data_IF_795994853898
#
_entry.id   IF_795994853898
#
_cell.length_a   1.000
_cell.length_b   1.000
_cell.length_c   1.000
_cell.angle_alpha   90.00
_cell.angle_beta   90.00
_cell.angle_gamma   90.00
#
_symmetry.space_group_name_H-M   'P 1'
#
loop_
_entity.id
_entity.type
_entity.pdbx_description
1 polymer ?
#
# COMPACT_ATOMS: atom_id res chain seq x y z
N UNK A 1 14.66 -2.25 -35.62
CA UNK A 1 14.77 -1.72 -34.15
C UNK A 1 16.39 -1.54 -33.47
N UNK A 2 16.46 -0.18 -32.91
CA UNK A 2 17.95 0.03 -32.68
C UNK A 2 18.62 -0.45 -31.51
N UNK A 3 19.52 -0.93 -31.36
CA UNK A 3 20.26 -1.74 -30.81
C UNK A 3 20.65 -0.84 -28.73
N UNK A 4 20.02 0.80 -29.28
CA UNK A 4 20.48 1.31 -28.09
C UNK A 4 18.94 1.26 -26.91
N UNK A 5 17.77 0.18 -27.46
CA UNK A 5 17.00 -0.09 -26.64
C UNK A 5 16.70 -1.30 -26.08
N UNK A 6 17.86 -2.14 -26.32
CA UNK A 6 17.79 -2.94 -25.52
C UNK A 6 18.43 -2.80 -24.41
N UNK A 7 19.73 -2.07 -24.24
CA UNK A 7 20.37 -1.82 -23.10
C UNK A 7 19.71 -1.53 -21.70
N UNK A 8 18.75 -0.07 -22.24
CA UNK A 8 17.33 0.12 -21.23
C UNK A 8 16.99 -0.94 -20.39
N UNK A 9 15.62 -1.51 -21.61
CA UNK A 9 15.28 -2.44 -21.35
C UNK A 9 16.15 -3.77 -20.39
N UNK A 10 17.01 -4.02 -20.37
CA UNK A 10 17.58 -4.77 -19.42
C UNK A 10 18.40 -4.45 -18.08
N UNK A 11 18.15 -3.15 -18.14
CA UNK A 11 18.55 -2.18 -17.06
C UNK A 11 17.79 -2.45 -16.12
N UNK A 12 15.86 -2.28 -16.89
CA UNK A 12 14.87 -2.70 -16.33
C UNK A 12 14.62 -3.72 -15.37
N UNK A 13 15.53 -4.93 -15.86
CA UNK A 13 15.36 -6.13 -15.22
C UNK A 13 16.66 -6.60 -14.34
N UNK A 14 17.32 -5.92 -14.10
CA UNK A 14 18.30 -5.75 -13.04
C UNK A 14 18.11 -6.27 -12.07
N UNK A 15 17.58 -5.15 -11.36
CA UNK A 15 16.73 -5.36 -9.90
C UNK A 15 15.76 -6.73 -9.61
N UNK A 16 15.34 -6.81 -10.52
CA UNK A 16 14.10 -8.62 -10.33
C UNK A 16 15.36 -9.38 -10.38
N UNK A 17 16.35 -9.47 -11.21
CA UNK A 17 17.68 -10.56 -11.32
C UNK A 17 18.53 -10.59 -9.90
N UNK A 18 18.62 -9.59 -9.29
CA UNK A 18 19.42 -9.15 -8.37
C UNK A 18 18.95 -9.60 -7.41
N UNK A 19 17.60 -9.31 -6.76
CA UNK A 19 16.89 -10.09 -5.38
C UNK A 19 16.23 -10.75 -5.48
N UNK A 20 15.91 -11.84 -6.76
CA UNK A 20 16.10 -13.28 -6.66
C UNK A 20 17.58 -13.70 -6.90
N UNK A 21 18.41 -13.60 -7.01
CA UNK A 21 19.65 -14.34 -6.76
C UNK A 21 20.00 -13.79 -4.98
N UNK A 22 19.48 -12.53 -4.45
CA UNK A 22 20.06 -12.52 -3.07
C UNK A 22 19.62 -13.44 -2.24
N UNK A 23 18.19 -13.32 -2.91
CA UNK A 23 17.05 -14.11 -1.72
C UNK A 23 17.36 -15.46 -1.68
N UNK A 24 17.44 -16.39 -2.86
CA UNK A 24 18.52 -17.60 -3.10
C UNK A 24 19.42 -17.78 -2.32
N UNK A 25 20.10 -17.11 -1.96
CA UNK A 25 21.39 -17.15 -1.52
C UNK A 25 21.79 -16.40 -0.01
N UNK A 26 20.47 -15.58 0.25
CA UNK A 26 20.72 -15.15 2.06
C UNK A 26 19.69 -15.40 2.28
N UNK A 27 18.26 -15.98 2.07
CA UNK A 27 17.40 -16.92 2.79
C UNK A 27 17.41 -18.09 3.00
N UNK A 28 17.75 -18.70 4.20
CA UNK A 28 17.77 -19.93 4.50
C UNK A 28 16.47 -20.57 4.49
N UNK A 29 16.31 -21.76 3.36
CA UNK A 29 15.02 -22.20 3.38
C UNK A 29 14.40 -22.16 2.37
N UNK A 30 14.81 -20.57 1.49
CA UNK A 30 13.89 -20.34 0.44
C UNK A 30 14.15 -21.50 -0.95
N UNK A 31 13.09 -21.61 -1.27
CA UNK A 31 12.78 -22.36 -2.23
C UNK A 31 12.57 -21.95 -4.08
N UNK A 32 13.95 -21.77 -4.91
CA UNK A 32 14.38 -21.26 -5.90
C UNK A 32 13.03 -21.45 -6.79
N UNK A 33 12.27 -22.47 -7.17
CA UNK A 33 10.92 -23.11 -7.51
C UNK A 33 10.05 -22.15 -7.37
N UNK A 34 9.78 -22.03 -5.85
CA UNK A 34 8.86 -20.87 -5.58
C UNK A 34 8.98 -19.73 -5.84
N UNK A 35 10.31 -19.03 -5.77
CA UNK A 35 10.75 -18.31 -6.30
C UNK A 35 10.49 -17.48 -7.73
N UNK A 36 10.51 -18.73 -8.55
CA UNK A 36 10.29 -18.93 -10.34
C UNK A 36 8.96 -18.78 -10.52
N UNK A 37 8.08 -19.25 -8.94
CA UNK A 37 6.63 -19.08 -9.46
C UNK A 37 5.88 -18.05 -9.15
N UNK A 38 6.78 -17.29 -8.56
CA UNK A 38 6.56 -16.31 -7.77
C UNK A 38 6.31 -15.11 -8.83
N UNK A 39 7.88 -14.58 -9.20
CA UNK A 39 8.26 -14.10 -10.57
C UNK A 39 7.09 -14.14 -11.35
N UNK A 40 6.77 -15.26 -11.98
CA UNK A 40 6.06 -16.11 -13.12
C UNK A 40 4.21 -15.47 -12.53
N UNK A 41 3.67 -15.69 -11.52
CA UNK A 41 2.92 -14.62 -10.88
C UNK A 41 2.61 -13.42 -11.23
N UNK A 42 3.84 -12.63 -10.62
CA UNK A 42 3.63 -11.45 -10.75
C UNK A 42 3.72 -10.74 -12.33
N UNK A 43 4.59 -11.63 -13.37
CA UNK A 43 4.07 -10.70 -14.66
C UNK A 43 3.13 -11.68 -15.20
N UNK A 44 2.20 -12.84 -15.01
CA UNK A 44 1.05 -12.58 -15.40
C UNK A 44 -0.04 -12.41 -15.09
N UNK A 45 -0.01 -11.35 -13.82
CA UNK A 45 -0.82 -10.70 -13.10
C UNK A 45 -0.94 -9.84 -14.06
N UNK A 46 -0.12 -8.82 -15.40
CA UNK A 46 0.26 -8.19 -15.89
C UNK A 46 -0.67 -7.85 -16.83
N UNK A 47 -1.50 -9.15 -17.58
CA UNK A 47 -2.41 -9.01 -18.59
C UNK A 47 -3.62 -9.29 -18.00
N UNK A 48 -4.31 -9.58 -17.07
CA UNK A 48 -5.40 -9.49 -16.42
C UNK A 48 -5.91 -7.54 -16.16
N UNK A 49 -4.85 -7.64 -15.34
CA UNK A 49 -4.48 -5.54 -15.00
C UNK A 49 -4.64 -5.20 -16.11
N UNK A 50 -4.24 -5.17 -17.75
CA UNK A 50 -4.36 -4.69 -18.46
C UNK A 50 -5.49 -4.50 -19.22
N UNK A 51 -6.16 -5.83 -18.82
CA UNK A 51 -7.48 -5.94 -19.81
C UNK A 51 -9.16 -5.27 -18.77
N UNK A 52 -8.87 -5.25 -17.57
CA UNK A 52 -9.39 -4.96 -16.27
C UNK A 52 -9.55 -3.19 -16.70
N UNK A 53 -8.47 -2.60 -16.58
CA UNK A 53 -7.73 -1.65 -16.90
C UNK A 53 -8.74 -0.90 -18.22
N UNK A 54 -8.45 -1.62 -19.17
CA UNK A 54 -8.84 -1.15 -20.90
C UNK A 54 -10.88 -1.83 -20.75
N UNK A 55 -11.37 -2.15 -20.15
CA UNK A 55 -12.87 -2.21 -20.10
C UNK A 55 -13.53 -1.83 -19.26
N UNK A 56 -12.67 -1.19 -18.23
CA UNK A 56 -13.17 0.21 -17.58
C UNK A 56 -12.94 1.56 -18.14
N UNK A 57 -12.08 1.53 -18.65
CA UNK A 57 -11.19 3.08 -19.57
C UNK A 57 -12.51 3.60 -20.09
N UNK A 58 -13.26 4.65 -19.73
CA UNK A 58 -13.96 5.40 -20.28
C UNK A 58 -13.37 6.48 -20.74
N UNK A 59 -13.09 7.39 -21.96
CA UNK A 59 -12.33 7.97 -22.08
C UNK A 59 -13.02 9.84 -21.37
N UNK A 60 -14.22 9.86 -21.73
CA UNK A 60 -14.59 10.88 -21.63
C UNK A 60 -15.10 10.76 -19.49
N UNK A 61 -15.21 9.65 -19.01
CA UNK A 61 -14.99 9.63 -17.38
C UNK A 61 -13.72 10.34 -16.94
N UNK A 62 -12.61 9.88 -17.42
CA UNK A 62 -11.14 10.12 -17.61
C UNK A 62 -10.59 11.58 -17.76
N UNK A 63 -11.22 12.43 -18.72
CA UNK A 63 -11.10 13.13 -18.78
C UNK A 63 -12.26 14.19 -17.80
N UNK A 64 -13.57 14.29 -16.88
CA UNK A 64 -14.29 14.35 -16.06
C UNK A 64 -13.01 14.57 -14.62
N UNK A 65 -12.61 13.25 -14.86
CA UNK A 65 -11.49 12.77 -13.20
C UNK A 65 -10.21 13.81 -13.05
N UNK A 66 -9.90 13.81 -14.45
CA UNK A 66 -8.93 14.56 -14.33
C UNK A 66 -8.64 16.37 -13.95
N UNK A 67 -9.93 16.50 -14.37
CA UNK A 67 -10.30 17.92 -14.02
C UNK A 67 -10.90 18.22 -12.57
N UNK A 68 -10.98 17.52 -11.62
CA UNK A 68 -11.10 17.83 -10.22
C UNK A 68 -9.82 16.66 -9.64
N UNK A 69 -9.16 17.41 -8.67
CA UNK A 69 -8.46 17.03 -8.01
C UNK A 69 -9.15 15.57 -7.00
N UNK A 70 -10.08 15.82 -6.60
CA UNK A 70 -10.84 14.87 -5.59
C UNK A 70 -11.07 13.70 -6.54
N UNK A 71 -11.54 14.09 -7.77
CA UNK A 71 -12.11 12.74 -8.71
C UNK A 71 -10.90 12.24 -9.05
N UNK A 72 -9.43 13.06 -9.53
CA UNK A 72 -8.65 12.21 -9.82
C UNK A 72 -8.35 11.20 -8.33
N UNK A 73 -8.19 11.89 -7.65
CA UNK A 73 -7.74 10.77 -6.01
C UNK A 73 -8.61 9.28 -6.16
N UNK A 74 -9.83 9.70 -6.69
CA UNK A 74 -10.70 8.32 -6.75
C UNK A 74 -10.34 7.50 -7.68
N UNK A 75 -10.19 8.41 -9.07
CA UNK A 75 -9.84 7.59 -10.04
C UNK A 75 -8.63 6.42 -9.86
N UNK A 76 -7.16 6.93 -9.23
CA UNK A 76 -6.17 6.24 -8.78
C UNK A 76 -6.41 5.28 -8.10
N UNK A 77 -7.40 5.74 -7.15
CA UNK A 77 -7.55 4.47 -5.80
C UNK A 77 -8.38 3.55 -6.52
N UNK A 78 -9.50 3.48 -7.34
CA UNK A 78 -9.98 2.40 -8.27
C UNK A 78 -8.81 1.69 -8.92
N UNK A 79 -8.49 2.71 -10.00
CA UNK A 79 -8.04 2.39 -11.42
C UNK A 79 -6.84 1.45 -11.22
N UNK A 80 -5.59 2.18 -10.57
CA UNK A 80 -4.89 1.54 -10.02
C UNK A 80 -4.45 0.66 -9.15
N UNK A 81 -5.00 1.75 -7.59
CA UNK A 81 -4.84 0.92 -6.58
C UNK A 81 -5.29 -0.47 -6.32
N UNK A 82 -6.89 -0.60 -6.61
CA UNK A 82 -8.38 -1.62 -6.50
C UNK A 82 -7.56 -2.64 -7.40
N UNK A 83 -7.93 -2.67 -8.56
CA UNK A 83 -7.22 -3.22 -9.60
C UNK A 83 -6.32 -3.91 -9.60
N UNK A 84 -5.21 -3.16 -9.60
CA UNK A 84 -3.61 -3.89 -9.17
C UNK A 84 -4.09 -5.16 -8.42
N UNK A 85 -3.52 -4.16 -7.17
CA UNK A 85 -3.67 -4.74 -6.11
C UNK A 85 -4.33 -5.83 -5.70
N UNK A 86 -5.86 -6.35 -6.26
CA UNK A 86 -6.82 -6.83 -6.10
C UNK A 86 -6.30 -8.46 -7.52
N UNK A 87 -5.45 -8.16 -8.48
CA UNK A 87 -5.29 -9.02 -9.41
C UNK A 87 -3.91 -9.45 -8.61
N UNK A 88 -2.62 -8.78 -8.32
CA UNK A 88 -2.08 -9.20 -7.78
C UNK A 88 -1.83 -9.76 -6.66
N UNK A 89 -3.12 -9.46 -5.69
CA UNK A 89 -3.84 -10.78 -4.68
C UNK A 89 -4.09 -12.01 -5.17
N UNK A 90 -5.00 -11.50 -6.25
CA UNK A 90 -5.38 -13.26 -6.70
C UNK A 90 -4.45 -13.85 -6.94
N UNK A 91 -3.17 -13.42 -7.82
CA UNK A 91 -2.59 -14.23 -8.44
C UNK A 91 -1.36 -14.93 -7.60
N UNK A 92 -0.92 -14.35 -5.99
CA UNK A 92 -0.10 -14.35 -5.08
C UNK A 92 -1.10 -15.70 -4.71
N UNK A 93 -2.26 -16.34 -4.76
CA UNK A 93 -3.12 -17.13 -4.32
C UNK A 93 -2.71 -18.50 -4.88
N UNK A 94 -1.96 -18.70 -5.94
CA UNK A 94 -1.50 -19.61 -7.06
C UNK A 94 -0.12 -20.41 -5.74
N UNK A 95 0.28 -19.27 -5.02
CA UNK A 95 1.72 -19.74 -4.28
C UNK A 95 1.23 -20.34 -3.41
N UNK A 96 1.89 -21.76 -2.45
CA UNK A 96 1.32 -22.68 -1.71
C UNK A 96 1.76 -21.67 0.03
N UNK A 97 0.94 -21.02 0.87
CA UNK A 97 0.85 -20.19 1.71
C UNK A 97 0.90 -21.35 3.13
N UNK A 98 0.03 -22.47 2.98
CA UNK A 98 -0.08 -23.59 4.01
C UNK A 98 1.48 -24.31 4.62
N UNK A 99 2.12 -24.36 5.74
CA UNK A 99 3.01 -24.86 6.19
C UNK A 99 4.42 -24.06 5.25
N UNK A 100 4.37 -23.00 4.52
CA UNK A 100 5.31 -22.06 4.66
C UNK A 100 5.75 -21.01 5.69
N UNK A 101 7.09 -20.97 5.29
CA UNK A 101 7.36 -19.95 6.69
C UNK A 101 6.94 -18.60 6.18
N UNK A 102 6.57 -17.76 7.35
CA UNK A 102 6.24 -16.31 6.91
C UNK A 102 7.11 -15.29 6.49
N UNK A 103 8.33 -15.48 6.35
CA UNK A 103 9.37 -14.93 5.59
C UNK A 103 9.34 -15.16 4.13
N UNK A 104 9.28 -16.36 4.39
CA UNK A 104 9.62 -16.61 2.52
C UNK A 104 8.50 -16.41 1.63
N UNK A 105 7.59 -16.86 2.35
CA UNK A 105 6.06 -16.35 1.70
C UNK A 105 5.81 -14.89 1.58
N UNK A 106 6.23 -14.44 2.76
CA UNK A 106 6.42 -12.63 2.49
C UNK A 106 7.65 -12.32 1.21
N UNK A 107 8.56 -12.80 0.93
CA UNK A 107 9.94 -12.55 0.05
C UNK A 107 9.42 -13.37 -1.28
N UNK A 108 8.93 -14.28 -0.80
CA UNK A 108 7.94 -14.67 -2.64
C UNK A 108 7.35 -13.59 -2.76
N UNK A 109 6.26 -12.70 -2.11
CA UNK A 109 5.22 -11.99 -2.17
C UNK A 109 5.89 -10.64 -2.58
N UNK A 110 6.74 -10.37 -2.46
CA UNK A 110 7.85 -9.15 -2.69
C UNK A 110 8.29 -8.68 -4.28
N UNK A 111 8.79 -10.23 -3.91
CA UNK A 111 9.73 -10.66 -5.94
C UNK A 111 8.54 -10.77 -6.43
N UNK A 112 7.28 -11.28 -6.86
CA UNK A 112 6.31 -11.25 -7.64
C UNK A 112 5.82 -9.81 -7.73
N UNK A 113 5.70 -8.97 -7.03
CA UNK A 113 5.15 -7.25 -7.55
C UNK A 113 6.66 -6.78 -8.00
N UNK A 114 8.23 -7.21 -7.54
CA UNK A 114 8.79 -6.29 -8.30
C UNK A 114 9.10 -7.24 -9.62
N UNK A 115 8.44 -8.13 -9.55
CA UNK A 115 8.42 -9.09 -11.17
C UNK A 115 7.29 -7.58 -12.14
N UNK A 116 6.13 -7.71 -11.69
CA UNK A 116 5.66 -7.00 -11.92
C UNK A 116 6.04 -5.18 -12.49
N UNK A 117 6.27 -4.63 -11.54
CA UNK A 117 7.15 -3.78 -11.87
C UNK A 117 8.02 -3.13 -12.65
N UNK A 118 9.25 -4.26 -12.51
CA UNK A 118 9.96 -4.01 -14.01
C UNK A 118 9.20 -4.13 -14.54
N UNK A 119 8.22 -5.19 -15.29
CA UNK A 119 7.75 -5.28 -16.55
C UNK A 119 6.76 -4.63 -17.37
N UNK A 120 5.69 -3.99 -16.09
CA UNK A 120 5.41 -2.38 -16.34
C UNK A 120 6.48 -1.30 -16.93
N UNK A 121 7.57 -1.25 -16.02
CA UNK A 121 9.36 -0.05 -16.76
C UNK A 121 9.43 -0.28 -17.79
N UNK A 122 9.19 -1.96 -18.55
CA UNK A 122 9.87 -2.05 -19.72
C UNK A 122 8.59 -1.64 -20.67
N UNK A 123 7.43 -1.72 -20.20
CA UNK A 123 6.26 -1.38 -21.25
C UNK A 123 6.49 -0.14 -21.26
N UNK A 124 6.60 0.81 -20.14
CA UNK A 124 6.44 2.35 -20.50
C UNK A 124 7.80 2.56 -21.57
N UNK A 125 8.93 1.95 -21.17
CA UNK A 125 10.31 2.06 -22.51
C UNK A 125 9.97 2.05 -23.51
N UNK A 126 9.14 1.01 -23.78
CA UNK A 126 8.65 0.99 -25.22
C UNK A 126 7.64 1.46 -26.07
N UNK A 127 6.88 1.80 -24.58
CA UNK A 127 5.62 3.11 -25.29
C UNK A 127 6.40 4.45 -25.87
N UNK A 128 7.55 4.57 -24.52
CA UNK A 128 7.83 6.29 -24.64
C UNK A 128 9.25 6.19 -26.34
N UNK A 129 9.78 5.11 -26.33
CA UNK A 129 10.48 4.73 -27.12
C UNK A 129 9.51 4.97 -29.32
N UNK A 130 8.27 4.05 -28.60
CA UNK A 130 7.89 4.32 -29.59
C UNK A 130 7.26 5.64 -30.25
N UNK A 131 7.15 6.61 -29.47
CA UNK A 131 7.02 8.13 -29.50
C UNK A 131 8.12 9.12 -29.75
N UNK A 132 9.76 8.50 -29.59
CA UNK A 132 10.48 9.19 -29.35
C UNK A 132 11.63 8.57 -29.83
N UNK A 133 12.07 8.67 -30.94
CA UNK A 133 13.36 7.58 -31.77
C UNK A 133 14.64 7.74 -30.98
N UNK A 134 14.92 8.83 -30.19
CA UNK A 134 16.05 8.77 -29.57
C UNK A 134 16.28 8.80 -28.16
N UNK A 135 16.71 8.00 -26.84
CA UNK A 135 17.08 7.54 -25.73
C UNK A 135 17.47 9.04 -25.72
N UNK A 136 17.04 10.10 -24.48
CA UNK A 136 17.59 11.40 -24.22
C UNK A 136 18.38 10.65 -22.98
N UNK A 137 18.95 11.61 -22.38
CA UNK A 137 19.43 11.58 -20.41
C UNK A 137 18.01 11.61 -19.95
N UNK A 138 17.34 12.91 -20.28
CA UNK A 138 16.12 12.72 -19.15
C UNK A 138 15.37 11.66 -19.25
N UNK A 139 15.38 10.98 -20.02
CA UNK A 139 14.45 9.63 -20.91
C UNK A 139 15.17 8.39 -19.71
N UNK A 140 16.19 8.51 -19.61
CA UNK A 140 17.16 7.75 -18.52
C UNK A 140 17.20 8.25 -17.15
N UNK A 141 16.95 8.97 -16.88
CA UNK A 141 16.38 9.50 -15.78
C UNK A 141 15.22 9.24 -15.32
N UNK A 142 14.26 9.71 -16.30
CA UNK A 142 12.33 9.41 -15.87
C UNK A 142 12.54 7.25 -15.72
N UNK A 143 13.23 7.25 -16.59
CA UNK A 143 13.46 5.14 -15.95
C UNK A 143 14.15 5.28 -14.75
N UNK A 144 15.34 5.59 -14.66
CA UNK A 144 15.57 4.99 -13.06
C UNK A 144 14.68 5.82 -12.07
N UNK A 145 14.25 7.04 -12.34
CA UNK A 145 13.50 7.44 -11.25
C UNK A 145 12.18 6.42 -11.17
N UNK A 146 11.78 6.16 -11.89
CA UNK A 146 10.51 4.65 -12.14
C UNK A 146 11.10 3.80 -11.17
N UNK A 147 12.50 3.45 -11.36
CA UNK A 147 12.63 1.65 -11.04
C UNK A 147 12.79 1.94 -9.54
N UNK A 148 13.26 3.38 -8.99
CA UNK A 148 13.37 3.60 -7.62
C UNK A 148 12.62 3.75 -7.21
N UNK A 149 11.25 4.23 -7.80
CA UNK A 149 9.90 4.44 -7.03
C UNK A 149 8.90 3.43 -7.20
N UNK A 150 8.47 3.75 -8.64
CA UNK A 150 7.29 2.58 -8.71
C UNK A 150 7.78 1.67 -8.44
N UNK A 151 9.02 0.97 -9.12
CA UNK A 151 9.52 -1.03 -8.73
C UNK A 151 9.44 -1.31 -6.84
N UNK A 152 9.29 -0.17 -6.27
CA UNK A 152 9.75 -0.22 -4.61
C UNK A 152 8.28 -0.04 -4.29
N UNK A 153 7.26 0.77 -4.46
CA UNK A 153 6.02 0.19 -4.62
C UNK A 153 5.31 -1.03 -4.69
N UNK A 154 5.52 -1.56 -5.79
CA UNK A 154 4.59 -2.58 -6.32
C UNK A 154 5.12 -3.85 -4.95
N UNK A 155 6.73 -3.39 -5.04
CA UNK A 155 6.81 -4.76 -4.22
C UNK A 155 6.62 -4.87 -2.26
N UNK A 156 6.13 -3.26 -1.86
CA UNK A 156 5.63 -3.50 -1.09
C UNK A 156 4.37 -3.43 -1.06
N UNK A 157 3.41 -3.44 -1.82
CA UNK A 157 1.86 -3.80 -1.95
C UNK A 157 1.84 -5.01 -2.66
N UNK A 158 2.77 -5.81 -2.68
CA UNK A 158 2.45 -7.41 -3.02
C UNK A 158 3.04 -8.01 -1.69
N UNK A 159 3.62 -7.42 -0.79
CA UNK A 159 4.38 -8.06 0.51
C UNK A 159 3.00 -7.37 1.24
N UNK A 160 2.42 -6.81 1.06
CA UNK A 160 1.14 -6.49 2.20
C UNK A 160 0.17 -7.35 1.66
N UNK A 161 0.00 -7.37 0.28
CA UNK A 161 -0.98 -8.76 -0.21
C UNK A 161 -0.72 -9.73 0.16
N UNK A 162 0.40 -10.24 0.12
CA UNK A 162 0.76 -11.39 0.71
C UNK A 162 0.61 -11.83 2.46
N UNK A 163 0.45 -10.90 3.03
CA UNK A 163 0.24 -10.88 4.42
C UNK A 163 -0.88 -11.23 4.82
N UNK A 164 -1.56 -10.80 3.94
CA UNK A 164 -3.37 -10.48 3.87
C UNK A 164 -3.66 -12.22 3.75
N UNK A 165 -2.56 -12.73 2.35
CA UNK A 165 -3.18 -14.07 1.89
C UNK A 165 -2.63 -15.03 3.01
N UNK A 166 -1.36 -14.89 3.62
CA UNK A 166 -0.73 -15.53 4.82
C UNK A 166 -1.22 -15.56 5.95
N UNK A 167 -1.81 -14.55 6.83
CA UNK A 167 -2.43 -13.91 7.56
C UNK A 167 -3.60 -14.97 7.49
N UNK A 168 -4.40 -14.59 6.51
CA UNK A 168 -6.08 -15.04 6.62
C UNK A 168 -6.28 -16.97 6.00
N UNK A 169 -5.09 -17.54 5.49
CA UNK A 169 -5.02 -19.15 5.67
C UNK A 169 -4.09 -19.56 6.56
N UNK A 170 -3.86 -18.86 7.62
CA UNK A 170 -3.20 -19.62 8.60
C UNK A 170 -3.63 -18.98 10.15
N UNK A 171 -3.90 -18.19 10.00
CA UNK A 171 -4.40 -17.65 11.59
C UNK A 171 -6.03 -17.28 11.55
N UNK A 172 -6.69 -15.96 10.66
CA UNK A 172 -8.10 -15.54 10.70
C UNK A 172 -8.03 -14.65 9.63
N UNK A 173 -9.05 -14.67 9.39
CA UNK A 173 -9.70 -13.50 7.99
C UNK A 173 -9.27 -12.37 8.59
N UNK A 174 -8.63 -11.43 7.52
CA UNK A 174 -7.56 -9.81 8.41
C UNK A 174 -7.44 -9.56 6.57
N UNK A 175 -8.70 -8.62 5.95
CA UNK A 175 -8.08 -7.83 4.91
C UNK A 175 -7.64 -6.62 4.87
N UNK A 176 -7.09 -6.38 6.07
CA UNK A 176 -6.63 -4.61 6.07
C UNK A 176 -5.35 -4.54 5.86
N UNK A 177 -4.52 -5.78 5.68
CA UNK A 177 -3.37 -5.64 5.04
C UNK A 177 -2.91 -4.94 3.49
N UNK A 178 -3.87 -5.60 2.71
CA UNK A 178 -4.68 -5.54 1.44
C UNK A 178 -5.49 -4.07 0.99
N UNK A 179 -6.16 -3.95 2.42
CA UNK A 179 -6.87 -2.44 1.99
C UNK A 179 -5.68 -1.36 2.31
N UNK A 180 -4.98 -1.24 3.01
CA UNK A 180 -3.88 -0.55 2.76
C UNK A 180 -2.71 -0.31 1.76
N UNK A 181 -2.42 -1.76 1.11
CA UNK A 181 -1.80 -1.82 -0.48
C UNK A 181 -2.48 -0.80 -1.29
N UNK A 182 -4.04 -1.23 -1.32
CA UNK A 182 -4.93 -0.65 -2.23
C UNK A 182 -4.68 1.11 -1.77
N UNK A 183 -5.03 1.68 -1.01
CA UNK A 183 -4.79 2.79 -0.68
C UNK A 183 -3.31 3.55 -1.11
N UNK A 184 -2.29 2.69 -0.53
CA UNK A 184 -1.09 3.48 -1.06
C UNK A 184 -0.53 3.19 -1.75
N UNK A 185 -0.80 2.06 -2.76
CA UNK A 185 -1.02 2.35 -3.90
C UNK A 185 -1.57 3.53 -5.06
N UNK A 186 -2.61 3.20 -4.73
CA UNK A 186 -3.63 4.28 -6.04
C UNK A 186 -2.80 6.23 -5.19
N UNK A 187 -2.50 6.37 -3.74
CA UNK A 187 -2.45 7.81 -3.56
C UNK A 187 -0.75 7.75 -3.71
N UNK A 188 -0.02 6.88 -4.20
CA UNK A 188 1.31 7.11 -5.04
C UNK A 188 0.90 7.42 -6.42
N UNK A 189 -0.05 6.55 -6.90
CA UNK A 189 0.02 6.75 -8.45
C UNK A 189 -0.55 8.01 -8.37
N UNK A 190 -1.77 8.69 -7.69
CA UNK A 190 -1.80 10.19 -7.75
C UNK A 190 -1.06 11.18 -7.68
N UNK A 191 0.26 10.76 -6.70
CA UNK A 191 1.11 11.84 -6.62
C UNK A 191 1.97 11.87 -7.65
N UNK A 192 2.49 10.52 -8.11
CA UNK A 192 3.24 10.03 -9.32
C UNK A 192 3.32 10.92 -10.55
N UNK A 193 1.56 10.77 -10.85
CA UNK A 193 1.15 11.64 -12.26
C UNK A 193 0.69 13.09 -12.44
N UNK A 194 1.15 13.49 -10.81
CA UNK A 194 1.01 15.22 -10.98
C UNK A 194 1.86 15.71 -11.05
N UNK A 195 2.50 17.32 -11.59
CA UNK A 195 3.16 17.66 -11.48
C UNK A 195 3.85 18.34 -10.41
N UNK A 196 5.25 18.90 -10.79
CA UNK A 196 5.98 19.92 -9.37
C UNK A 196 4.51 20.93 -8.80
N UNK A 197 4.64 21.41 -7.23
CA UNK A 197 5.61 19.99 -6.23
C UNK A 197 4.98 18.87 -5.70
N UNK A 198 3.46 18.48 -6.65
CA UNK A 198 3.12 17.16 -5.81
C UNK A 198 3.86 15.82 -5.57
N UNK A 199 4.44 15.39 -6.98
CA UNK A 199 5.59 14.68 -6.96
C UNK A 199 6.26 14.42 -6.22
N UNK A 200 6.63 15.17 -5.02
CA UNK A 200 7.83 14.96 -4.44
C UNK A 200 6.79 14.00 -3.11
N UNK A 201 5.47 13.80 -3.04
CA UNK A 201 5.05 13.53 -2.37
C UNK A 201 5.00 11.90 -2.67
N UNK A 202 5.27 11.20 -3.64
CA UNK A 202 5.43 10.30 -3.79
C UNK A 202 6.57 9.37 -3.20
N UNK A 203 7.41 9.92 -2.68
CA UNK A 203 8.46 9.29 -1.94
C UNK A 203 8.26 9.40 -0.41
N UNK A 204 7.19 10.13 0.14
CA UNK A 204 6.62 10.04 1.65
C UNK A 204 5.67 8.96 1.23
N UNK A 205 5.22 8.53 0.84
CA UNK A 205 4.02 7.38 0.42
C UNK A 205 4.98 6.24 0.26
N UNK A 206 5.82 6.24 -0.43
CA UNK A 206 7.24 5.03 -0.05
C UNK A 206 7.31 4.85 1.16
N UNK A 207 7.60 5.76 1.98
CA UNK A 207 8.21 5.82 3.08
C UNK A 207 7.23 5.07 4.19
N UNK A 208 5.95 5.75 4.17
CA UNK A 208 4.60 5.11 4.61
C UNK A 208 4.43 3.64 4.20
N UNK A 209 4.93 3.09 3.03
CA UNK A 209 4.21 1.31 2.87
C UNK A 209 5.15 1.24 3.29
N UNK A 210 6.92 1.46 3.35
CA UNK A 210 7.99 0.62 3.92
C UNK A 210 7.39 0.04 5.57
N UNK A 211 7.22 1.83 6.35
CA UNK A 211 6.53 1.58 7.60
C UNK A 211 5.25 0.32 8.00
N UNK A 212 4.58 0.27 6.96
CA UNK A 212 3.41 -0.48 7.17
C UNK A 212 3.46 -1.79 6.53
N UNK A 213 4.21 -2.00 5.88
CA UNK A 213 4.89 -3.17 5.63
C UNK A 213 5.57 -4.10 6.83
N UNK A 214 6.15 -3.08 7.66
CA UNK A 214 7.07 -3.54 8.79
C UNK A 214 5.97 -4.21 10.14
N UNK A 215 5.26 -3.06 10.10
CA UNK A 215 4.27 -2.70 11.25
C UNK A 215 3.48 -4.24 11.33
N UNK A 216 2.69 -4.46 9.96
CA UNK A 216 2.13 -5.83 9.75
C UNK A 216 2.90 -6.98 9.46
N UNK A 217 3.81 -7.20 8.86
CA UNK A 217 4.99 -8.25 9.01
C UNK A 217 5.38 -8.74 10.42
N UNK A 218 5.27 -7.58 11.73
CA UNK A 218 5.95 -7.84 12.61
C UNK A 218 4.54 -8.51 13.68
N UNK A 219 3.28 -7.47 13.35
CA UNK A 219 2.30 -7.95 13.82
C UNK A 219 1.41 -9.82 13.64
N UNK A 220 1.88 -10.13 12.20
CA UNK A 220 1.62 -11.33 11.75
C UNK A 220 2.99 -12.94 12.60
N UNK A 221 4.19 -12.00 12.48
CA UNK A 221 4.77 -13.09 13.20
C UNK A 221 4.71 -13.22 14.81
N UNK A 222 3.98 -12.00 15.44
CA UNK A 222 3.68 -11.62 16.78
C UNK A 222 2.40 -13.02 17.02
N UNK A 223 1.10 -12.49 16.42
CA UNK A 223 0.05 -13.22 16.32
C UNK A 223 0.19 -14.82 15.91
N UNK A 224 1.21 -15.16 14.75
CA UNK A 224 1.76 -16.79 15.04
C UNK A 224 2.35 -17.40 15.82
N UNK A 225 3.33 -16.69 17.07
CA UNK A 225 4.02 -16.81 17.70
C UNK A 225 2.98 -17.17 19.26
N UNK A 226 2.35 -16.41 18.93
CA UNK A 226 0.86 -16.76 20.43
C UNK A 226 -0.03 -17.50 20.00
N UNK A 227 -0.17 -18.32 18.45
CA UNK A 227 -1.44 -19.26 18.59
C UNK A 227 -0.46 -20.65 18.86
N UNK A 228 0.71 -20.40 18.35
CA UNK A 228 1.82 -22.14 18.65
C UNK A 228 1.85 -22.17 20.30
N UNK A 229 2.45 -21.20 21.11
CA UNK A 229 1.89 -20.87 22.18
C UNK A 229 0.98 -21.87 22.99
N UNK A 230 -0.15 -20.93 22.46
CA UNK A 230 -1.92 -21.59 22.96
C UNK A 230 -1.97 -22.99 22.93
N UNK A 231 -1.49 -23.53 21.19
CA UNK A 231 -1.37 -24.68 21.08
C UNK A 231 -0.85 -25.81 21.82
N UNK A 232 0.77 -25.14 21.86
CA UNK A 232 1.33 -26.23 23.12
C UNK A 232 1.22 -26.21 24.24
N UNK A 233 0.55 -25.64 24.24
CA UNK A 233 0.23 -25.62 26.07
C UNK A 233 -0.76 -26.71 26.25
N UNK A 234 -2.00 -26.31 25.22
CA UNK A 234 -3.24 -27.50 25.43
C UNK A 234 -2.85 -28.58 25.17
N UNK A 235 -1.71 -29.45 24.63
CA UNK A 235 -1.03 -30.46 24.34
C UNK A 235 -0.34 -31.00 25.90
N UNK A 236 0.12 -30.34 26.20
CA UNK A 236 0.87 -30.86 27.74
C UNK A 236 0.13 -30.46 28.97
N UNK A 237 -1.00 -30.38 28.76
CA UNK A 237 -2.16 -30.33 29.58
C UNK A 237 -2.62 -31.76 29.58
N UNK A 238 -3.41 -32.60 28.22
CA UNK A 238 -3.92 -33.88 28.00
C UNK A 238 -2.55 -34.90 28.27
N UNK A 239 -1.43 -34.66 28.77
CA UNK A 239 -0.35 -36.36 28.49
C UNK A 239 0.38 -36.23 30.32
N UNK A 240 -0.60 -35.33 30.73
CA UNK A 240 -0.22 -35.71 32.49
C UNK A 240 -1.39 -35.76 33.19
N UNK A 241 -2.46 -37.11 32.98
CA UNK A 241 -3.30 -37.38 34.18
C UNK A 241 -3.36 -39.05 33.96
N UNK A 242 -2.25 -39.60 34.38
CA UNK A 242 -1.71 -40.61 35.19
C UNK A 242 -3.03 -40.91 36.47
N UNK A 243 -4.10 -41.32 36.70
CA UNK A 243 -5.30 -41.35 37.95
C UNK A 243 -4.56 -42.20 38.56
N UNK A 244 -3.85 -41.33 39.87
CA UNK A 244 -3.60 -42.49 40.59
C UNK A 244 -5.27 -42.77 41.60
N UNK A 245 -5.19 -43.99 41.68
CA UNK A 245 -6.22 -44.78 42.17
C UNK A 245 -6.29 -44.62 43.74
N UNK A 246 -6.73 -43.60 44.20
CA UNK A 246 -6.95 -43.12 45.84
C UNK A 246 -8.78 -42.09 45.42
N UNK A 247 -9.60 -42.82 46.15
CA UNK A 247 -10.53 -41.83 46.66
C UNK A 247 -10.74 -40.79 47.55
N UNK A 248 -9.73 -39.67 47.72
CA UNK A 248 -10.19 -38.19 48.30
C UNK A 248 -9.39 -37.33 47.30
N UNK A 249 -10.31 -36.06 46.77
CA UNK A 249 -9.75 -35.34 46.74
C UNK A 249 -10.23 -34.20 45.42
N UNK A 250 -11.56 -34.22 45.68
CA UNK A 250 -12.03 -33.73 44.19
C UNK A 250 -12.63 -32.16 44.78
N UNK A 251 -12.00 -31.37 45.17
CA UNK A 251 -12.16 -30.00 45.37
C UNK A 251 -10.82 -28.98 44.46
N UNK A 252 -11.27 -28.27 43.80
CA UNK A 252 -10.52 -26.81 43.42
C UNK A 252 -9.93 -26.76 42.19
N UNK A 253 -10.47 -27.07 41.23
CA UNK A 253 -10.07 -26.68 39.72
C UNK A 253 -11.43 -25.70 38.80
N UNK A 254 -12.48 -25.79 39.52
CA UNK A 254 -13.34 -24.69 38.93
C UNK A 254 -13.34 -23.53 38.79
N UNK A 255 -12.20 -22.73 40.19
CA UNK A 255 -12.25 -21.52 40.13
C UNK A 255 -11.23 -20.50 39.61
N UNK A 256 -9.98 -20.99 39.37
CA UNK A 256 -8.85 -20.92 38.20
C UNK A 256 -9.07 -20.48 37.22
N UNK A 257 -10.16 -21.00 36.10
CA UNK A 257 -10.83 -20.88 34.61
C UNK A 257 -11.28 -19.12 34.86
N UNK A 258 -12.34 -18.93 36.09
CA UNK A 258 -13.47 -18.34 35.77
C UNK A 258 -12.66 -16.90 36.23
N UNK A 259 -11.17 -16.97 37.16
CA UNK A 259 -10.80 -16.12 37.55
C UNK A 259 -9.49 -15.42 36.32
N UNK A 260 -9.09 -16.13 35.23
CA UNK A 260 -8.32 -15.88 34.02
C UNK A 260 -9.10 -15.30 33.04
N UNK A 261 -10.62 -16.02 32.76
CA UNK A 261 -11.30 -15.50 31.77
C UNK A 261 -11.85 -13.94 31.87
N UNK A 262 -12.36 -14.04 33.33
CA UNK A 262 -12.97 -12.65 34.03
C UNK A 262 -11.24 -11.46 33.64
N UNK A 263 -10.18 -11.81 33.90
CA UNK A 263 -9.19 -10.85 33.67
C UNK A 263 -9.03 -10.62 32.11
N UNK A 264 -9.02 -11.91 31.06
CA UNK A 264 -9.05 -11.48 29.83
C UNK A 264 -10.15 -10.38 29.29
N UNK A 265 -11.27 -10.35 29.77
CA UNK A 265 -12.25 -10.13 29.38
C UNK A 265 -12.33 -8.68 29.99
N UNK A 266 -11.85 -8.32 31.51
CA UNK A 266 -11.30 -7.08 31.57
C UNK A 266 -10.58 -6.09 31.28
N UNK A 267 -9.42 -6.62 30.75
CA UNK A 267 -8.21 -6.19 29.65
C UNK A 267 -8.92 -5.70 28.36
N UNK A 268 -9.94 -6.47 27.98
CA UNK A 268 -10.12 -6.20 27.09
C UNK A 268 -11.07 -5.31 26.71
N UNK A 269 -11.94 -4.76 27.74
CA UNK A 269 -12.72 -3.86 28.45
C UNK A 269 -11.93 -2.37 28.47
N UNK A 270 -11.05 -2.28 29.24
CA UNK A 270 -10.10 -1.41 29.39
C UNK A 270 -9.60 -0.88 27.85
N UNK A 271 -9.16 -1.87 27.21
CA UNK A 271 -8.28 -1.55 25.86
C UNK A 271 -9.55 -0.82 25.12
N UNK A 272 -10.94 -1.20 24.91
CA UNK A 272 -11.94 -0.74 24.07
C UNK A 272 -12.29 0.98 24.48
N UNK A 273 -12.20 0.53 25.82
CA UNK A 273 -12.67 2.34 26.42
C UNK A 273 -11.58 3.47 26.97
N UNK A 274 -10.10 3.02 26.43
CA UNK A 274 -8.93 3.36 25.96
C UNK A 274 -9.08 4.00 24.83
N UNK A 275 -9.46 2.76 23.29
CA UNK A 275 -9.60 3.38 22.17
C UNK A 275 -10.48 4.48 21.89
N UNK A 276 -11.75 3.87 22.89
CA UNK A 276 -13.16 5.15 22.42
C UNK A 276 -12.32 6.27 23.25
N UNK A 277 -11.67 6.27 23.97
CA UNK A 277 -11.13 8.13 24.84
C UNK A 277 -10.71 8.68 23.80
N UNK A 278 -9.89 8.08 23.14
CA UNK A 278 -8.63 8.87 21.96
C UNK A 278 -9.46 8.82 20.61
N UNK A 279 -10.20 8.33 20.82
CA UNK A 279 -11.32 9.06 19.23
C UNK A 279 -12.12 10.06 19.42
N UNK A 280 -12.80 9.76 20.64
CA UNK A 280 -13.66 11.21 21.10
C UNK A 280 -12.51 12.83 21.21
N UNK A 281 -11.79 12.35 22.28
CA UNK A 281 -10.65 13.40 21.77
C UNK A 281 -10.17 13.86 20.67
N UNK A 282 -9.70 12.59 19.73
CA UNK A 282 -9.05 13.25 18.00
C UNK A 282 -10.22 14.14 17.62
N UNK A 283 -11.20 13.35 17.90
CA UNK A 283 -12.63 14.00 17.26
C UNK A 283 -12.66 15.98 17.75
N UNK A 284 -12.72 15.84 19.04
CA UNK A 284 -12.66 17.12 19.33
C UNK A 284 -11.50 18.39 18.99
N UNK A 285 -10.33 18.03 18.56
CA UNK A 285 -9.67 18.60 18.49
C UNK A 285 -9.64 18.75 16.85
N UNK A 286 -9.93 17.70 16.37
CA UNK A 286 -10.19 17.76 14.27
C UNK A 286 -11.38 18.98 14.58
N UNK A 287 -12.82 19.25 15.36
CA UNK A 287 -13.66 20.34 15.54
C UNK A 287 -12.72 21.47 15.75
N UNK A 288 -12.25 21.44 16.32
CA UNK A 288 -11.41 22.86 16.73
C UNK A 288 -10.49 23.29 15.92
N UNK A 289 -9.64 22.74 15.20
CA UNK A 289 -8.76 22.93 13.84
C UNK A 289 -9.32 23.47 12.84
N UNK A 290 -10.42 22.34 12.82
CA UNK A 290 -11.87 22.86 11.46
C UNK A 290 -12.23 24.19 11.55
N UNK A 291 -12.87 24.42 12.80
CA UNK A 291 -13.43 25.90 12.79
C UNK A 291 -12.36 27.07 12.73
N UNK A 292 -10.75 26.91 13.42
CA UNK A 292 -9.72 28.19 13.05
C UNK A 292 -9.55 27.88 11.62
N UNK A 293 -9.51 26.78 10.99
CA UNK A 293 -9.50 26.76 9.29
C UNK A 293 -10.04 28.05 8.88
N UNK A 294 -12.10 28.04 9.33
CA UNK A 294 -12.88 28.82 8.40
C UNK A 294 -13.11 30.06 8.96
N UNK A 295 -12.09 30.23 10.34
CA UNK A 295 -12.14 31.31 11.03
C UNK A 295 -11.32 32.48 10.07
N UNK A 296 -9.63 31.34 9.70
CA UNK A 296 -8.82 32.52 9.09
C UNK A 296 -9.28 32.66 7.31
N UNK A 297 -9.61 31.44 6.68
CA UNK A 297 -10.50 31.72 5.67
C UNK A 297 -11.59 33.08 5.41
N UNK A 298 -12.59 33.26 6.35
CA UNK A 298 -13.39 34.20 6.48
C UNK A 298 -12.56 36.00 6.54
N UNK A 299 -11.35 35.89 7.31
CA UNK A 299 -10.76 37.18 7.80
C UNK A 299 -9.66 37.20 6.54
N UNK A 300 -9.46 36.15 5.40
CA UNK A 300 -8.65 36.68 4.52
C UNK A 300 -9.14 36.85 3.50
N UNK A 301 -10.93 36.56 3.16
CA UNK A 301 -11.34 37.17 2.34
C UNK A 301 -12.44 38.41 2.78
N UNK A 302 -12.51 39.04 4.01
CA UNK A 302 -12.54 40.52 4.37
C UNK A 302 -11.75 41.16 3.97
N UNK A 303 -10.35 40.78 4.11
CA UNK A 303 -9.11 41.58 4.01
C UNK A 303 -8.99 41.85 2.13
N UNK A 304 -9.43 41.05 1.59
CA UNK A 304 -9.46 41.18 -0.09
C UNK A 304 -10.51 41.48 -0.46
N UNK A 305 -12.00 41.69 0.05
CA UNK A 305 -13.34 42.57 0.28
C UNK A 305 -12.42 44.51 -0.01
N UNK A 306 -11.91 44.42 0.96
CA UNK A 306 -11.56 45.75 1.55
C UNK A 306 -10.47 46.36 0.20
N UNK A 307 -9.60 45.10 -0.23
CA UNK A 307 -8.65 45.88 -1.12
C UNK A 307 -8.75 46.19 -2.50
N UNK A 308 -10.65 45.34 -2.67
CA UNK A 308 -11.20 45.75 -4.06
C UNK A 308 -12.15 47.28 -4.45
N UNK A 309 -12.55 47.81 -2.67
CA UNK A 309 -13.01 48.95 -2.74
C UNK A 309 -12.10 50.28 -3.26
N UNK A 310 -10.83 49.89 -2.99
CA UNK A 310 -9.77 51.20 -2.65
C UNK A 310 -9.30 51.54 -4.11
N UNK A 311 -9.64 50.22 -4.89
CA UNK A 311 -8.74 50.40 -6.45
C UNK A 311 -10.13 50.95 -7.79
N UNK A 312 -11.05 51.81 -7.16
CA UNK A 312 -11.79 52.37 -7.97
C UNK A 312 -11.14 53.24 -9.34
N UNK A 313 -11.10 53.43 -10.47
CA UNK A 313 -9.92 54.01 -11.25
C UNK A 313 -10.43 55.50 -12.04
N UNK A 314 -9.62 56.32 -11.67
CA UNK A 314 -9.88 57.84 -11.90
C UNK A 314 -10.07 57.50 -13.64
N UNK A 315 -11.43 58.13 -13.94
CA UNK A 315 -11.82 58.67 -15.20
C UNK A 315 -10.87 60.01 -15.39
N UNK A 316 -9.62 59.68 -16.38
CA UNK A 316 -9.10 60.51 -16.87
C UNK A 316 -10.14 61.37 -18.23
N UNK A 317 -10.53 62.31 -18.48
CA UNK A 317 -11.04 63.15 -19.36
C UNK A 317 -10.22 63.38 -20.29
N UNK A 318 -9.98 62.65 -21.43
CA UNK A 318 -8.95 63.20 -22.81
C UNK A 318 -10.15 63.51 -23.72
N UNK A 319 -10.18 65.23 -24.19
CA UNK A 319 -10.79 65.76 -24.98
C UNK A 319 -9.76 65.31 -25.87
N UNK A 320 -10.10 64.94 -26.90
CA UNK A 320 -9.48 64.88 -28.18
C UNK A 320 -10.17 66.11 -28.95
N UNK A 321 -8.76 67.11 -29.44
CA UNK A 321 -9.23 67.54 -30.76
C UNK A 321 -8.51 67.48 -31.81
N UNK A 322 -9.85 67.31 -32.79
CA UNK A 322 -9.11 66.91 -34.43
C UNK A 322 -9.09 68.34 -35.01
N UNK A 323 -8.17 68.70 -35.69
CA UNK A 323 -8.12 69.81 -36.69
C UNK A 323 -6.85 69.20 -37.65
N UNK A 324 -7.67 69.40 -38.72
CA UNK A 324 -6.83 69.04 -39.88
C UNK A 324 -6.10 67.57 -40.84
#
# INVERSE_FOLDING_TARGET
MNLNVYAPMLLCLVPLVTTFLLLAILVPGISVLREFLAVLAGLLAFVPIVILQFLFLNLRIEMLMRANLFLSIIHSLVFFGLIEEGVKAASLLVLKSRGENLRNFFAYSILAGMALGCFESVVYLLTAVGTRPQVSAEFLQMIFLRMATALVIHALCAGLGGLCIFYSKNIRRNFSPLVFAIVIHGIYDFFAANAYPLKYFSVAVILLAVLECRIFYLRTRENLASEKSSASGFVDSEKTIEIPKSPALVISVKGERKNSQEKIQNAQMEEKMFFRKNVEEGAEDFEKIQAEAEAAIKAEESKNSFSKKSAKPKKDSEKTVVKN
#
